data_IF_488436189639
#
_entry.id   IF_488436189639
#
_cell.length_a   1.000
_cell.length_b   1.000
_cell.length_c   1.000
_cell.angle_alpha   90.00
_cell.angle_beta   90.00
_cell.angle_gamma   90.00
#
_symmetry.space_group_name_H-M   'P 1'
#
loop_
_entity.id
_entity.type
_entity.pdbx_description
1 polymer ?
#
# COMPACT_ATOMS: atom_id res chain seq x y z
N UNK A 1 16.64 -23.21 39.44
CA UNK A 1 14.85 -22.16 38.92
C UNK A 1 15.65 -22.57 37.69
N UNK A 2 14.57 -23.74 37.04
CA UNK A 2 14.95 -24.28 35.26
C UNK A 2 14.45 -22.84 34.47
N UNK A 3 14.99 -22.36 33.42
CA UNK A 3 14.42 -22.08 32.54
C UNK A 3 14.01 -23.04 31.21
N UNK A 4 12.71 -23.18 31.11
CA UNK A 4 11.81 -23.40 29.93
C UNK A 4 12.65 -22.95 28.91
N UNK A 5 13.24 -23.26 27.42
CA UNK A 5 13.38 -22.71 26.51
C UNK A 5 12.49 -22.01 25.53
N UNK A 6 12.67 -21.31 24.70
CA UNK A 6 11.86 -20.35 24.12
C UNK A 6 11.19 -21.46 23.00
N UNK A 7 9.78 -21.55 22.69
CA UNK A 7 9.39 -22.11 21.46
C UNK A 7 10.36 -21.79 19.85
N UNK A 8 11.03 -22.95 19.81
CA UNK A 8 12.18 -23.10 18.94
C UNK A 8 10.19 -23.24 17.72
N UNK A 9 10.13 -22.40 17.16
CA UNK A 9 9.19 -22.36 15.55
C UNK A 9 10.35 -23.31 14.42
N UNK A 10 10.43 -24.77 14.69
CA UNK A 10 11.16 -25.90 13.17
C UNK A 10 9.62 -26.32 12.81
N UNK A 11 8.82 -25.63 12.06
CA UNK A 11 8.05 -26.16 11.06
C UNK A 11 8.92 -26.24 9.76
N UNK A 12 9.32 -27.04 8.89
CA UNK A 12 9.87 -27.09 7.70
C UNK A 12 8.65 -26.55 6.65
N UNK A 13 9.39 -25.20 6.11
CA UNK A 13 8.70 -24.74 5.33
C UNK A 13 7.99 -25.68 3.93
N UNK A 14 7.49 -25.93 3.93
CA UNK A 14 6.63 -27.08 3.08
C UNK A 14 6.75 -26.60 1.53
N UNK A 15 7.36 -27.15 0.40
CA UNK A 15 8.27 -27.02 -0.97
C UNK A 15 7.16 -25.87 -1.77
N UNK A 16 7.64 -24.54 -1.01
CA UNK A 16 7.48 -23.62 -1.71
C UNK A 16 7.70 -23.47 -2.98
N UNK A 17 8.11 -24.22 -3.41
CA UNK A 17 8.63 -24.41 -5.30
C UNK A 17 7.30 -25.21 -5.97
N UNK A 18 6.42 -25.62 -5.40
CA UNK A 18 5.61 -26.03 -6.22
C UNK A 18 4.30 -25.39 -6.57
N UNK A 19 4.20 -23.74 -6.34
CA UNK A 19 3.35 -22.94 -6.71
C UNK A 19 3.53 -22.31 -8.11
N UNK A 20 4.59 -22.54 -8.76
CA UNK A 20 5.11 -22.04 -9.75
C UNK A 20 4.77 -22.39 -10.99
N UNK A 21 3.76 -22.32 -11.52
CA UNK A 21 3.18 -22.67 -13.08
C UNK A 21 3.84 -21.59 -14.10
N UNK A 22 4.66 -21.77 -14.88
CA UNK A 22 5.57 -20.86 -15.60
C UNK A 22 4.38 -20.43 -16.85
N UNK A 23 4.07 -19.67 -17.16
CA UNK A 23 3.28 -18.95 -18.41
C UNK A 23 2.90 -17.30 -18.16
N UNK A 24 3.45 -16.79 -19.63
CA UNK A 24 3.27 -15.50 -20.13
C UNK A 24 4.05 -14.48 -19.01
N UNK A 25 4.38 -13.01 -20.43
CA UNK A 25 4.99 -12.31 -19.62
C UNK A 25 4.62 -11.59 -18.54
N UNK A 26 5.55 -11.94 -17.10
CA UNK A 26 4.98 -11.53 -15.52
C UNK A 26 4.76 -10.15 -16.22
N UNK A 27 3.53 -9.05 -15.55
CA UNK A 27 3.99 -8.19 -15.77
C UNK A 27 5.06 -8.07 -13.87
N UNK A 28 5.75 -7.19 -13.74
CA UNK A 28 6.37 -6.98 -12.64
C UNK A 28 5.90 -6.45 -11.78
N UNK A 29 5.78 -6.75 -10.71
CA UNK A 29 5.65 -5.53 -9.34
C UNK A 29 4.70 -6.43 -8.35
N UNK A 30 4.72 -7.88 -8.77
CA UNK A 30 4.07 -9.08 -7.78
C UNK A 30 4.89 -8.76 -6.41
N UNK A 31 3.61 -8.63 -5.31
CA UNK A 31 4.07 -8.35 -3.75
C UNK A 31 3.76 -10.05 -3.17
N UNK A 32 4.59 -11.00 -2.41
CA UNK A 32 4.19 -12.49 -2.13
C UNK A 32 4.31 -12.48 -0.70
N UNK A 33 3.89 -12.30 0.35
CA UNK A 33 3.68 -11.93 1.79
C UNK A 33 3.43 -13.66 2.19
N UNK A 34 4.20 -14.30 3.10
CA UNK A 34 4.40 -15.87 3.28
C UNK A 34 4.39 -15.80 4.84
N UNK A 35 3.70 -15.96 5.70
CA UNK A 35 3.85 -16.32 6.87
C UNK A 35 4.19 -15.26 7.90
N UNK A 36 4.04 -14.24 7.23
CA UNK A 36 4.39 -13.11 8.19
C UNK A 36 4.05 -12.65 9.40
N UNK A 37 4.81 -12.34 10.25
CA UNK A 37 5.00 -12.39 12.07
C UNK A 37 5.89 -10.86 12.01
N UNK A 38 4.93 -9.91 12.94
CA UNK A 38 5.84 -8.88 13.24
C UNK A 38 5.41 -8.67 14.81
N UNK A 39 6.20 -8.92 15.82
CA UNK A 39 6.00 -8.60 17.12
C UNK A 39 7.11 -7.14 17.93
N UNK A 40 6.50 -6.70 18.44
CA UNK A 40 7.20 -5.26 19.02
C UNK A 40 7.13 -5.63 20.31
N UNK A 41 8.21 -4.88 21.10
CA UNK A 41 8.25 -5.01 22.72
C UNK A 41 9.37 -5.66 22.77
N UNK A 42 9.83 -5.96 24.30
CA UNK A 42 10.27 -7.24 25.18
C UNK A 42 9.78 -8.51 25.72
N UNK A 43 10.50 -9.45 26.21
CA UNK A 43 9.73 -10.65 26.57
C UNK A 43 8.91 -10.08 27.78
N UNK A 44 8.93 -9.24 28.00
CA UNK A 44 7.40 -8.70 29.53
C UNK A 44 6.54 -7.90 28.63
N UNK A 45 6.77 -7.59 27.54
CA UNK A 45 5.07 -6.77 27.03
C UNK A 45 5.61 -6.59 25.48
N UNK A 46 5.35 -8.00 24.92
CA UNK A 46 5.25 -7.77 23.72
C UNK A 46 3.70 -7.27 23.40
N UNK A 47 3.93 -7.26 22.06
CA UNK A 47 2.71 -6.80 21.21
C UNK A 47 2.70 -7.39 19.90
N UNK A 48 1.76 -8.39 19.39
CA UNK A 48 1.91 -9.05 17.91
C UNK A 48 0.75 -8.15 17.19
N UNK A 49 1.88 -7.26 16.06
CA UNK A 49 1.16 -6.76 15.40
C UNK A 49 0.68 -7.35 14.49
N UNK A 50 1.23 -8.23 13.63
CA UNK A 50 1.32 -9.27 12.53
C UNK A 50 1.00 -10.63 13.16
N UNK A 51 0.24 -11.82 12.46
CA UNK A 51 0.52 -12.82 13.09
C UNK A 51 0.12 -13.77 11.52
N UNK A 52 0.97 -14.46 11.50
CA UNK A 52 1.12 -15.51 10.05
C UNK A 52 0.04 -15.20 8.76
N UNK A 53 0.40 -13.56 8.69
CA UNK A 53 -0.18 -13.14 7.55
C UNK A 53 0.39 -13.73 5.93
N UNK A 54 -0.40 -13.95 5.22
CA UNK A 54 -0.12 -14.95 4.00
C UNK A 54 -1.23 -14.50 2.73
N UNK A 55 -0.67 -13.82 1.91
CA UNK A 55 -1.14 -13.70 0.85
C UNK A 55 -0.74 -13.01 -0.63
N UNK A 56 -0.67 -12.92 -1.76
CA UNK A 56 -0.28 -11.57 -2.35
C UNK A 56 -1.21 -10.94 -3.56
N UNK A 57 -0.29 -10.01 -3.75
CA UNK A 57 -0.66 -8.42 -4.24
C UNK A 57 -0.27 -8.91 -5.47
N UNK A 58 -1.36 -8.82 -6.68
CA UNK A 58 -1.22 -9.52 -7.89
C UNK A 58 -0.47 -8.40 -8.94
N UNK A 59 0.72 -8.31 -9.51
CA UNK A 59 1.35 -7.66 -10.74
C UNK A 59 0.38 -6.61 -11.52
N UNK A 60 0.47 -5.21 -11.54
CA UNK A 60 -0.01 -4.43 -12.20
C UNK A 60 -1.85 -4.43 -11.85
N UNK A 61 -1.76 -4.61 -10.47
CA UNK A 61 -3.58 -4.59 -10.10
C UNK A 61 -3.61 -3.96 -8.45
N UNK A 62 -4.36 -3.13 -8.31
CA UNK A 62 -4.61 -2.22 -7.13
C UNK A 62 -4.96 -3.43 -5.76
N UNK A 63 -4.57 -3.57 -4.92
CA UNK A 63 -4.91 -4.34 -4.03
C UNK A 63 -5.28 -3.69 -2.86
N UNK A 64 -6.29 -3.42 -2.08
CA UNK A 64 -6.46 -2.61 -1.13
C UNK A 64 -6.55 -3.41 0.12
N UNK A 65 -6.29 -2.91 0.86
CA UNK A 65 -6.50 -3.52 2.51
C UNK A 65 -7.30 -2.54 3.38
N UNK A 66 -7.84 -3.53 4.13
CA UNK A 66 -9.09 -2.89 5.29
C UNK A 66 -8.76 -3.62 6.27
N UNK A 67 -9.47 -2.80 6.88
CA UNK A 67 -9.90 -3.74 8.60
C UNK A 67 -9.76 -2.37 9.82
N UNK A 68 -9.61 -2.85 11.03
CA UNK A 68 -10.11 -1.96 12.15
C UNK A 68 -8.97 -0.82 12.09
N UNK A 69 -8.63 0.33 12.45
CA UNK A 69 -7.59 0.98 13.42
C UNK A 69 -6.93 0.42 14.43
N UNK A 70 -5.93 0.65 14.20
CA UNK A 70 -4.35 0.03 15.05
C UNK A 70 -4.42 -1.76 14.78
N UNK A 71 -4.49 -2.17 13.80
CA UNK A 71 -4.67 -3.64 13.42
C UNK A 71 -3.00 -3.79 12.96
N UNK A 72 -2.65 -2.96 12.54
CA UNK A 72 -1.46 -3.71 12.22
C UNK A 72 -1.06 -3.46 10.29
N UNK A 73 -2.38 -2.75 9.29
CA UNK A 73 -2.34 -2.16 8.26
C UNK A 73 -0.55 -1.53 7.82
N UNK A 74 -0.47 -0.60 8.58
CA UNK A 74 0.72 0.19 8.34
C UNK A 74 2.21 -0.44 8.65
N UNK A 75 1.61 -1.55 9.75
CA UNK A 75 3.03 -2.15 10.09
C UNK A 75 3.37 -3.20 8.58
N UNK A 76 2.90 -3.44 8.76
CA UNK A 76 2.27 -4.59 7.22
C UNK A 76 2.99 -4.13 5.95
N UNK A 77 2.50 -2.74 5.72
CA UNK A 77 3.24 -1.67 4.59
C UNK A 77 4.29 -1.62 4.69
N UNK A 78 4.64 -1.09 6.32
CA UNK A 78 6.04 -0.77 6.70
C UNK A 78 7.30 -1.44 6.75
N UNK A 79 6.65 -3.33 6.33
CA UNK A 79 7.78 -4.12 6.63
C UNK A 79 7.90 -4.30 4.87
N UNK A 80 6.89 -4.24 4.00
CA UNK A 80 7.28 -4.35 2.34
C UNK A 80 7.98 -3.39 2.17
N UNK A 81 7.83 -2.14 2.55
CA UNK A 81 8.47 -0.87 2.64
C UNK A 81 10.19 -0.91 2.35
N UNK A 82 10.18 -1.73 3.47
CA UNK A 82 11.75 -1.99 3.95
C UNK A 82 11.82 -1.06 5.32
N UNK A 83 11.19 -0.18 6.11
CA UNK A 83 11.31 0.49 6.68
C UNK A 83 11.74 -0.08 8.48
N UNK A 84 10.49 -1.84 8.27
CA UNK A 84 10.57 -2.14 9.50
C UNK A 84 10.79 -3.51 9.33
N UNK A 85 12.28 -4.41 10.24
CA UNK A 85 12.13 -5.57 10.00
C UNK A 85 10.73 -6.45 10.31
N UNK A 86 11.48 -7.48 10.25
CA UNK A 86 9.89 -8.78 10.41
C UNK A 86 10.48 -9.53 11.76
N UNK A 87 9.40 -10.03 12.47
CA UNK A 87 10.55 -11.11 13.14
C UNK A 87 10.28 -12.65 12.40
N UNK A 88 9.14 -13.30 11.47
CA UNK A 88 9.81 -14.41 11.12
C UNK A 88 8.50 -14.07 9.86
N UNK A 89 8.52 -15.23 8.75
CA UNK A 89 8.11 -15.57 7.89
C UNK A 89 8.86 -14.71 6.72
N UNK A 90 8.17 -14.62 5.58
CA UNK A 90 8.94 -13.69 4.03
C UNK A 90 8.02 -12.98 3.42
N UNK A 91 8.55 -12.01 2.52
CA UNK A 91 8.06 -11.18 1.75
C UNK A 91 9.42 -11.32 0.47
N UNK A 92 7.99 -11.01 -0.85
CA UNK A 92 9.16 -11.24 -2.07
C UNK A 92 8.22 -10.07 -2.58
N UNK A 93 9.00 -9.44 -4.04
CA UNK A 93 8.85 -8.20 -4.51
C UNK A 93 9.49 -9.11 -6.47
N UNK A 94 8.25 -9.80 -6.73
CA UNK A 94 8.53 -10.96 -7.91
C UNK A 94 9.23 -11.71 -7.23
N UNK A 95 10.19 -12.05 -7.90
CA UNK A 95 11.43 -13.71 -7.74
C UNK A 95 12.62 -13.09 -6.63
N UNK A 96 12.38 -12.10 -5.72
CA UNK A 96 13.53 -11.36 -4.95
C UNK A 96 13.29 -11.40 -4.18
N UNK A 97 13.68 -12.15 -2.69
CA UNK A 97 13.48 -12.44 -1.71
C UNK A 97 13.83 -10.42 -0.89
N UNK A 98 12.76 -9.99 -0.53
CA UNK A 98 12.96 -8.30 0.45
C UNK A 98 13.28 -8.72 2.15
N UNK A 99 12.80 -9.69 2.42
CA UNK A 99 12.79 -10.20 3.87
C UNK A 99 12.54 -11.72 4.28
N UNK A 100 13.15 -12.05 4.83
CA UNK A 100 12.73 -13.45 5.28
C UNK A 100 13.89 -14.29 6.12
N UNK A 101 14.30 -15.47 6.00
CA UNK A 101 15.41 -15.97 6.93
C UNK A 101 16.34 -15.54 7.08
N UNK A 102 17.11 -15.45 7.29
CA UNK A 102 18.79 -15.09 7.24
C UNK A 102 18.38 -13.38 6.76
N UNK A 103 17.47 -12.67 6.68
CA UNK A 103 17.54 -11.48 6.26
C UNK A 103 16.01 -10.74 6.79
N UNK A 104 15.62 -10.33 7.91
CA UNK A 104 14.49 -10.26 8.61
C UNK A 104 14.43 -8.79 8.54
N UNK A 105 15.19 -8.36 7.66
CA UNK A 105 14.54 -6.72 7.06
C UNK A 105 14.91 -6.25 5.51
N UNK A 106 14.22 -6.03 4.66
CA UNK A 106 14.44 -5.33 3.38
C UNK A 106 15.18 -3.59 4.09
N UNK A 107 15.71 -3.34 2.55
CA UNK A 107 16.25 -2.39 2.55
C UNK A 107 14.82 -1.22 1.84
N UNK A 108 14.98 0.52 1.97
CA UNK A 108 14.25 0.61 1.10
C UNK A 108 14.52 0.96 0.02
N UNK A 109 14.21 1.17 -1.45
CA UNK A 109 14.68 0.88 -2.39
C UNK A 109 13.49 1.66 -3.72
N UNK A 110 14.02 1.80 -4.92
CA UNK A 110 13.51 2.71 -5.44
C UNK A 110 12.12 2.11 -6.54
N UNK A 111 12.05 0.84 -6.40
CA UNK A 111 11.43 -0.38 -6.87
C UNK A 111 9.74 -0.76 -6.15
N UNK A 112 9.92 0.47 -5.14
CA UNK A 112 8.54 0.31 -4.20
C UNK A 112 8.45 1.71 -3.23
N UNK A 113 7.79 2.56 -4.11
CA UNK A 113 7.86 4.05 -3.27
C UNK A 113 6.47 3.65 -2.27
N UNK A 114 6.76 4.70 -1.09
CA UNK A 114 5.59 4.80 -0.03
C UNK A 114 4.79 6.32 -0.38
N UNK A 115 3.77 6.40 -0.25
CA UNK A 115 3.17 7.82 -0.27
C UNK A 115 2.01 7.90 0.88
N UNK A 116 2.88 8.60 2.37
CA UNK A 116 2.67 8.51 3.36
C UNK A 116 1.17 9.42 3.99
N UNK A 117 0.26 8.64 4.61
CA UNK A 117 -0.46 9.60 5.26
C UNK A 117 -0.66 11.23 5.30
N UNK A 118 0.78 11.71 6.16
CA UNK A 118 0.63 12.82 6.21
C UNK A 118 1.57 13.74 5.48
N UNK A 119 1.31 13.20 4.32
CA UNK A 119 2.07 14.24 3.26
C UNK A 119 3.89 13.80 3.59
N UNK A 120 4.67 14.01 2.52
CA UNK A 120 5.97 14.43 2.52
C UNK A 120 6.93 14.84 1.48
N UNK A 121 5.91 15.74 0.75
CA UNK A 121 7.10 17.19 0.11
C UNK A 121 7.87 17.82 0.52
N UNK A 122 8.60 17.95 0.63
CA UNK A 122 9.62 19.20 0.87
C UNK A 122 9.58 20.22 0.80
N UNK A 123 8.77 21.16 1.94
CA UNK A 123 8.40 22.44 1.93
C UNK A 123 9.26 23.62 1.67
N UNK A 124 10.68 22.91 1.06
CA UNK A 124 11.46 24.11 1.10
C UNK A 124 11.91 24.00 -0.59
N UNK A 125 11.32 23.40 -1.43
CA UNK A 125 11.78 22.58 -2.65
C UNK A 125 10.09 23.29 -3.44
N UNK A 126 10.38 23.55 -5.14
CA UNK A 126 9.18 24.00 -5.61
C UNK A 126 8.98 22.64 -6.15
N UNK A 127 7.52 22.67 -7.11
CA UNK A 127 6.85 21.59 -7.36
C UNK A 127 7.38 20.54 -8.33
N UNK A 128 8.04 21.41 -9.16
CA UNK A 128 9.25 20.76 -9.79
C UNK A 128 10.60 19.92 -9.44
N UNK A 129 11.01 20.84 -8.59
CA UNK A 129 12.29 20.20 -7.59
C UNK A 129 11.66 18.90 -6.78
N UNK A 130 10.30 18.87 -6.17
CA UNK A 130 10.19 17.80 -5.37
C UNK A 130 10.05 16.95 -6.55
N UNK A 131 8.93 16.60 -7.88
CA UNK A 131 8.65 15.88 -8.60
C UNK A 131 10.15 14.99 -9.15
N UNK A 132 11.04 16.10 -10.02
CA UNK A 132 12.68 15.69 -9.89
C UNK A 132 13.44 14.95 -9.34
N UNK A 133 13.51 15.05 -7.36
CA UNK A 133 14.57 15.07 -6.61
C UNK A 133 14.71 13.35 -6.82
N UNK A 134 13.82 12.77 -6.90
CA UNK A 134 14.53 11.10 -6.85
C UNK A 134 15.27 10.69 -7.93
N UNK A 135 15.03 10.91 -9.43
CA UNK A 135 15.63 10.46 -9.98
C UNK A 135 17.03 11.19 -10.57
N UNK A 136 16.97 12.45 -10.01
CA UNK A 136 18.28 13.32 -9.95
C UNK A 136 19.06 12.69 -9.00
N UNK A 137 18.55 12.42 -7.55
CA UNK A 137 19.61 12.06 -6.80
C UNK A 137 20.36 10.57 -6.60
N UNK A 138 19.34 9.48 -7.58
CA UNK A 138 20.06 8.75 -8.36
C UNK A 138 21.00 8.61 -9.29
N UNK A 139 21.06 10.06 -9.91
CA UNK A 139 21.96 10.17 -10.96
C UNK A 139 21.40 9.26 -12.11
N UNK A 140 20.35 9.17 -12.64
CA UNK A 140 19.45 8.51 -13.71
C UNK A 140 18.87 9.11 -14.35
N UNK A 141 19.02 10.67 -13.86
CA UNK A 141 18.80 11.59 -14.86
C UNK A 141 19.40 13.20 -14.43
N UNK A 142 20.07 13.90 -15.70
CA UNK A 142 20.40 14.97 -15.47
C UNK A 142 19.17 16.14 -15.09
N UNK A 143 19.27 17.07 -14.62
CA UNK A 143 18.75 18.27 -13.81
C UNK A 143 17.52 18.70 -15.09
N UNK A 144 17.96 18.72 -16.11
CA UNK A 144 17.41 19.05 -17.51
C UNK A 144 16.22 17.86 -18.16
N UNK A 145 16.94 16.56 -18.12
CA UNK A 145 15.78 15.51 -17.88
C UNK A 145 14.62 15.48 -17.35
N UNK A 146 15.38 15.54 -15.83
CA UNK A 146 14.19 15.65 -14.77
C UNK A 146 12.99 16.48 -14.68
N UNK A 147 13.66 17.27 -15.15
CA UNK A 147 12.27 18.87 -15.12
C UNK A 147 11.56 18.78 -16.20
N UNK A 148 11.95 18.69 -17.46
CA UNK A 148 10.84 17.77 -18.82
C UNK A 148 9.95 16.75 -18.13
N UNK A 149 10.75 15.61 -18.43
CA UNK A 149 9.68 14.55 -17.48
C UNK A 149 9.00 14.91 -16.66
N UNK A 150 9.13 15.61 -15.42
CA UNK A 150 8.70 16.33 -14.41
C UNK A 150 7.35 17.12 -14.46
N UNK A 151 7.73 18.48 -15.80
CA UNK A 151 6.84 19.00 -15.94
C UNK A 151 5.56 18.11 -16.89
N UNK A 152 5.84 17.35 -17.69
CA UNK A 152 5.07 16.36 -18.52
C UNK A 152 4.12 15.70 -17.44
N UNK A 153 4.51 14.64 -16.62
CA UNK A 153 3.84 14.35 -15.77
C UNK A 153 3.31 14.96 -14.84
N UNK A 154 3.45 16.03 -14.40
CA UNK A 154 2.74 17.15 -13.89
C UNK A 154 1.54 17.71 -14.48
N UNK A 155 1.79 18.14 -15.68
CA UNK A 155 0.36 18.18 -17.05
C UNK A 155 -0.57 17.13 -17.29
N UNK A 156 -0.08 16.16 -16.82
CA UNK A 156 -0.93 14.76 -17.16
C UNK A 156 -1.71 14.77 -15.61
N UNK A 157 -1.12 15.13 -15.02
CA UNK A 157 -1.88 14.68 -13.48
C UNK A 157 -2.87 16.39 -13.72
N UNK A 158 -2.67 17.39 -14.44
CA UNK A 158 -3.80 18.25 -14.14
C UNK A 158 -3.41 19.26 -13.56
N UNK A 159 -2.04 19.49 -13.26
CA UNK A 159 -1.07 20.40 -12.57
C UNK A 159 0.03 21.39 -13.36
N UNK A 160 -0.73 21.84 -14.05
CA UNK A 160 -0.06 22.92 -15.44
C UNK A 160 0.35 24.03 -14.83
N UNK A 161 1.23 24.70 -14.78
CA UNK A 161 1.88 25.84 -14.51
C UNK A 161 1.92 25.79 -12.97
N UNK A 162 2.19 25.24 -12.17
CA UNK A 162 1.99 25.09 -11.07
C UNK A 162 3.63 24.39 -10.14
N UNK A 163 4.40 24.56 -11.81
CA UNK A 163 5.98 23.92 -11.16
C UNK A 163 6.88 24.49 -10.13
N UNK A 164 6.62 26.36 -10.56
CA UNK A 164 7.36 27.35 -9.26
C UNK A 164 6.70 27.38 -8.06
N UNK A 165 5.63 26.64 -7.62
CA UNK A 165 5.12 26.96 -6.68
C UNK A 165 5.34 25.98 -5.69
N UNK A 166 5.70 26.66 -4.22
CA UNK A 166 5.71 25.63 -3.03
C UNK A 166 4.35 25.29 -2.36
N UNK A 167 4.77 23.46 -1.90
CA UNK A 167 3.79 22.90 -1.15
C UNK A 167 2.53 23.58 -0.41
N UNK A 168 3.28 24.66 0.42
CA UNK A 168 2.44 25.54 0.89
C UNK A 168 1.45 26.18 0.23
N UNK A 169 1.51 26.64 -1.23
CA UNK A 169 1.26 27.75 -2.27
C UNK A 169 -0.18 27.00 -2.77
N UNK A 170 -0.34 25.65 -2.83
CA UNK A 170 -1.22 24.76 -3.07
C UNK A 170 -2.26 23.95 -1.81
N UNK A 171 -3.13 23.07 -2.74
CA UNK A 171 -4.48 22.47 -1.60
C UNK A 171 -4.10 21.85 -1.52
N UNK A 172 -4.66 20.98 -0.22
CA UNK A 172 -4.36 19.81 -0.13
C UNK A 172 -4.36 18.28 -1.20
N UNK A 173 -5.50 18.44 -1.79
CA UNK A 173 -5.87 17.74 -3.10
C UNK A 173 -4.50 17.89 -4.15
N UNK A 174 -4.12 18.56 -4.72
CA UNK A 174 -2.95 19.31 -5.26
C UNK A 174 -1.83 18.73 -4.79
N UNK A 175 -1.49 18.92 -3.32
CA UNK A 175 -0.38 18.37 -2.89
C UNK A 175 -0.31 16.58 -2.58
N UNK A 176 -1.53 16.38 -2.28
CA UNK A 176 -1.08 14.58 -3.23
C UNK A 176 -1.53 14.19 -4.28
N UNK A 177 -2.03 14.85 -5.08
CA UNK A 177 -1.65 14.85 -6.56
C UNK A 177 0.01 14.99 -6.87
N UNK A 178 0.28 15.73 -6.74
CA UNK A 178 2.41 15.99 -6.47
C UNK A 178 2.94 14.68 -5.89
N UNK A 179 2.49 14.28 -4.96
CA UNK A 179 3.56 12.82 -3.97
C UNK A 179 3.19 11.62 -4.98
N UNK A 180 2.37 11.18 -5.56
CA UNK A 180 1.93 10.08 -6.31
C UNK A 180 2.68 10.76 -7.57
N UNK A 181 2.79 11.93 -8.37
CA UNK A 181 4.08 12.09 -9.48
C UNK A 181 5.45 12.16 -9.30
N UNK A 182 5.67 12.47 -7.92
CA UNK A 182 6.92 12.47 -7.62
C UNK A 182 7.09 10.89 -7.05
N UNK A 183 6.43 10.11 -6.99
CA UNK A 183 6.59 8.41 -6.53
C UNK A 183 6.86 7.41 -7.61
N UNK A 184 5.90 8.39 -8.81
CA UNK A 184 5.67 7.33 -10.38
C UNK A 184 6.97 7.99 -10.57
N UNK A 185 7.77 9.10 -10.75
CA UNK A 185 8.72 9.78 -11.34
C UNK A 185 9.92 8.79 -11.24
N UNK A 186 9.90 7.95 -10.10
CA UNK A 186 11.13 6.63 -9.49
C UNK A 186 10.97 5.91 -10.60
N UNK A 187 9.56 5.58 -11.13
CA UNK A 187 9.17 4.34 -12.57
C UNK A 187 9.37 2.84 -11.73
N UNK A 188 8.27 3.11 -10.29
CA UNK A 188 8.58 1.98 -9.07
C UNK A 188 7.93 0.92 -9.90
N UNK A 189 8.08 -0.28 -9.47
CA UNK A 189 6.96 -1.50 -9.73
C UNK A 189 5.77 -1.67 -8.68
N UNK A 190 6.29 -1.26 -7.86
CA UNK A 190 5.20 -0.94 -6.87
C UNK A 190 5.07 0.48 -5.91
N UNK A 191 3.51 1.12 -5.57
CA UNK A 191 3.32 1.89 -5.04
C UNK A 191 2.23 1.18 -3.86
N UNK A 192 3.16 2.09 -2.74
CA UNK A 192 2.71 1.39 -1.10
C UNK A 192 1.81 2.70 -0.90
N UNK A 193 0.19 3.15 -0.74
CA UNK A 193 -0.29 4.04 -0.21
C UNK A 193 -0.99 3.66 1.16
N UNK A 194 -0.51 4.67 1.70
CA UNK A 194 -1.08 4.74 3.35
C UNK A 194 -2.11 5.89 3.84
N UNK A 195 -3.66 5.39 3.55
CA UNK A 195 -4.69 6.34 4.02
C UNK A 195 -4.19 7.31 3.28
N UNK A 196 -4.32 7.36 1.55
CA UNK A 196 -3.83 8.59 0.63
C UNK A 196 -4.66 9.56 1.30
N UNK A 197 -6.09 9.88 1.31
CA UNK A 197 -7.12 10.69 1.08
C UNK A 197 -7.78 10.67 2.49
N UNK A 198 -7.58 9.96 3.83
CA UNK A 198 -8.05 10.59 4.48
C UNK A 198 -8.54 11.94 5.32
N UNK A 199 -7.44 12.78 4.95
CA UNK A 199 -7.30 14.31 5.63
C UNK A 199 -8.50 14.80 4.75
N UNK A 200 -8.74 14.69 3.55
CA UNK A 200 -9.90 14.77 2.33
C UNK A 200 -11.02 15.25 2.24
N UNK A 201 -12.15 16.05 1.74
CA UNK A 201 -13.35 16.55 2.01
C UNK A 201 -13.65 15.12 0.97
N UNK A 202 -15.45 14.65 1.00
CA UNK A 202 -16.17 13.60 0.07
C UNK A 202 -15.95 14.10 -1.21
N UNK A 203 -15.61 15.33 -2.13
CA UNK A 203 -15.90 15.77 -3.56
C UNK A 203 -14.44 15.87 -4.12
N UNK A 204 -13.21 16.45 -2.76
CA UNK A 204 -11.84 16.22 -3.21
C UNK A 204 -11.93 15.21 -3.49
N UNK A 205 -11.83 14.06 -2.59
CA UNK A 205 -11.78 12.48 -2.65
C UNK A 205 -12.04 12.10 -3.77
N UNK A 206 -13.08 12.38 -4.43
CA UNK A 206 -13.84 11.27 -5.28
C UNK A 206 -13.18 11.62 -6.61
N UNK A 207 -12.48 13.17 -7.15
CA UNK A 207 -11.85 13.66 -7.91
C UNK A 207 -10.40 12.73 -7.67
N UNK A 208 -9.95 12.71 -6.57
CA UNK A 208 -8.73 12.11 -6.31
C UNK A 208 -8.99 10.62 -6.25
N UNK A 209 -9.98 9.95 -6.36
CA UNK A 209 -9.87 8.25 -6.88
C UNK A 209 -9.99 8.32 -8.10
N UNK A 210 -10.53 8.73 -9.03
CA UNK A 210 -10.53 8.99 -10.99
C UNK A 210 -9.40 9.29 -11.36
N UNK A 211 -8.58 10.47 -10.81
CA UNK A 211 -7.34 10.44 -11.03
C UNK A 211 -6.43 9.34 -10.63
N UNK A 212 -6.41 8.79 -9.33
CA UNK A 212 -5.52 7.55 -9.63
C UNK A 212 -6.12 6.54 -10.45
N UNK A 213 -7.45 6.45 -10.96
CA UNK A 213 -7.74 5.33 -11.29
C UNK A 213 -6.85 5.02 -12.88
N UNK A 214 -7.02 6.52 -13.91
CA UNK A 214 -6.65 7.19 -14.65
C UNK A 214 -5.07 6.81 -14.78
N UNK A 215 -4.40 7.31 -13.80
CA UNK A 215 -2.72 7.11 -13.60
C UNK A 215 -2.66 5.67 -13.34
N UNK A 216 -3.39 5.16 -12.91
CA UNK A 216 -2.94 3.68 -12.38
C UNK A 216 -3.26 2.76 -14.18
N UNK A 217 -4.23 3.44 -14.94
CA UNK A 217 -4.62 2.68 -15.94
C UNK A 217 -3.31 3.28 -17.60
N UNK A 218 -2.79 4.24 -16.88
CA UNK A 218 -1.73 4.68 -18.48
C UNK A 218 -0.67 4.00 -17.36
N UNK A 219 0.10 3.67 -15.98
CA UNK A 219 1.41 3.44 -16.21
C UNK A 219 1.12 1.87 -15.49
N UNK A 220 -0.12 0.93 -15.42
CA UNK A 220 -0.10 -0.19 -15.18
C UNK A 220 0.61 -0.65 -13.85
N UNK A 221 1.35 0.32 -12.91
CA UNK A 221 1.57 0.01 -11.87
C UNK A 221 1.31 -0.71 -11.33
N UNK A 222 1.71 -1.43 -9.62
CA UNK A 222 1.16 -2.48 -8.98
C UNK A 222 0.40 -1.53 -8.02
N UNK A 223 -0.56 -1.26 -7.51
CA UNK A 223 -0.55 -0.71 -6.06
C UNK A 223 -1.34 -1.80 -4.83
N UNK A 224 -0.49 -1.15 -3.86
CA UNK A 224 -1.09 -1.86 -2.58
C UNK A 224 -1.32 -0.57 -1.69
N UNK A 225 -2.86 -0.40 -1.64
CA UNK A 225 -3.52 0.70 -0.92
C UNK A 225 -4.14 0.38 0.35
N UNK A 226 -3.54 0.87 1.57
CA UNK A 226 -4.45 0.97 2.68
C UNK A 226 -6.10 2.12 3.04
N UNK A 227 -6.82 1.44 3.37
CA UNK A 227 -7.85 2.52 3.96
C UNK A 227 -8.86 2.02 4.81
N UNK A 228 -9.17 3.05 5.39
CA UNK A 228 -11.00 2.33 6.41
C UNK A 228 -12.47 2.89 5.63
N UNK A 229 -11.86 3.89 4.57
CA UNK A 229 -13.39 3.38 4.24
C UNK A 229 -13.07 2.75 2.81
N UNK A 230 -14.66 1.77 3.12
CA UNK A 230 -15.02 0.80 2.37
C UNK A 230 -15.80 0.62 1.30
N UNK A 231 -16.10 1.85 0.80
CA UNK A 231 -16.42 2.21 -0.50
C UNK A 231 -15.47 2.69 -1.44
N UNK A 232 -14.22 3.14 -1.21
CA UNK A 232 -13.26 3.58 -1.38
C UNK A 232 -12.49 2.15 -1.98
N UNK A 233 -12.24 1.61 -0.66
CA UNK A 233 -11.43 0.29 -1.10
C UNK A 233 -12.54 -0.69 -2.38
N UNK A 234 -13.74 -0.43 -2.34
CA UNK A 234 -14.82 -1.26 -3.39
C UNK A 234 -14.43 -0.37 -4.97
N UNK A 235 -14.52 1.19 -4.99
CA UNK A 235 -14.66 1.72 -6.33
C UNK A 235 -12.55 1.16 -6.57
N UNK A 236 -11.52 1.36 -5.85
CA UNK A 236 -10.66 1.71 -6.45
C UNK A 236 -9.83 -0.18 -6.40
N UNK A 237 -9.93 -0.87 -5.86
CA UNK A 237 -9.15 -2.39 -5.82
C UNK A 237 -10.13 -3.17 -7.27
N UNK A 238 -9.23 -3.96 -7.43
CA UNK A 238 -9.18 -5.21 -7.98
C UNK A 238 -9.48 -6.41 -6.99
N UNK A 239 -8.84 -6.33 -6.32
CA UNK A 239 -8.60 -7.14 -4.99
C UNK A 239 -8.85 -6.42 -3.68
N UNK A 240 -9.69 -6.83 -2.64
CA UNK A 240 -9.80 -6.30 -1.08
C UNK A 240 -9.69 -7.31 -0.07
N UNK A 241 -8.46 -6.75 0.46
CA UNK A 241 -8.24 -7.81 2.22
C UNK A 241 -8.57 -7.40 3.15
N UNK A 242 -9.69 -8.47 3.63
CA UNK A 242 -10.30 -7.58 4.69
C UNK A 242 -9.60 -8.18 5.89
N UNK A 243 -9.43 -7.32 6.91
CA UNK A 243 -7.82 -7.90 7.73
C UNK A 243 -8.45 -8.43 9.51
N UNK A 244 -8.18 -8.94 10.01
CA UNK A 244 -8.78 -8.96 11.20
C UNK A 244 -8.34 -7.74 12.18
N UNK A 245 -8.52 -7.91 13.32
CA UNK A 245 -7.92 -7.21 14.67
C UNK A 245 -6.85 -7.47 15.04
N UNK A 246 -6.18 -6.69 15.63
CA UNK A 246 -4.84 -7.07 16.38
C UNK A 246 -5.04 -9.12 16.75
N UNK A 247 -3.91 -9.88 16.72
CA UNK A 247 -3.00 -9.43 15.36
C UNK A 247 -3.48 -9.52 14.37
N UNK A 248 -3.01 -8.70 13.11
CA UNK A 248 -3.66 -8.43 11.73
C UNK A 248 -2.89 -9.65 10.91
N UNK A 249 -4.21 -10.46 10.43
CA UNK A 249 -4.32 -11.43 9.51
C UNK A 249 -5.36 -11.45 8.54
N UNK A 250 -5.17 -11.97 7.18
CA UNK A 250 -6.20 -11.80 5.98
C UNK A 250 -7.60 -12.56 6.69
N UNK A 251 -8.58 -12.10 7.01
CA UNK A 251 -10.01 -12.80 7.35
C UNK A 251 -10.20 -13.46 6.16
N UNK A 252 -10.30 -12.00 5.08
CA UNK A 252 -11.21 -12.44 3.69
C UNK A 252 -10.57 -11.84 2.69
N UNK A 253 -10.46 -12.74 1.75
CA UNK A 253 -10.11 -11.92 0.20
C UNK A 253 -11.33 -11.41 -0.78
N UNK A 254 -11.53 -10.64 -1.33
CA UNK A 254 -12.39 -10.10 -2.22
C UNK A 254 -11.69 -10.05 -3.75
N UNK A 255 -12.34 -10.62 -4.93
CA UNK A 255 -11.53 -9.93 -6.19
C UNK A 255 -12.88 -9.58 -6.46
N UNK A 256 -12.87 -8.08 -7.11
CA UNK A 256 -13.90 -7.05 -7.64
C UNK A 256 -14.22 -7.17 -9.11
N UNK A 257 -15.03 -7.77 -9.51
CA UNK A 257 -14.77 -8.21 -10.82
C UNK A 257 -16.13 -6.93 -11.26
N UNK A 258 -15.89 -6.19 -10.92
CA UNK A 258 -16.54 -4.56 -12.00
C UNK A 258 -15.60 -4.13 -12.86
N UNK A 259 -15.95 -3.87 -13.97
CA UNK A 259 -14.93 -3.34 -15.28
C UNK A 259 -14.11 -2.14 -14.86
N UNK A 260 -13.38 -2.29 -14.90
CA UNK A 260 -12.84 -0.43 -15.36
C UNK A 260 -12.63 -0.11 -16.96
N UNK A 261 -12.39 0.86 -17.06
CA UNK A 261 -12.31 2.09 -16.29
C UNK A 261 -13.68 2.64 -15.44
N UNK A 262 -13.69 2.47 -14.48
CA UNK A 262 -14.80 2.97 -13.57
C UNK A 262 -15.08 4.46 -12.86
N UNK A 263 -15.93 5.03 -12.86
CA UNK A 263 -16.82 6.67 -12.88
C UNK A 263 -17.77 6.05 -11.49
N UNK A 264 -17.97 7.14 -10.81
CA UNK A 264 -18.82 6.78 -9.67
C UNK A 264 -20.42 6.65 -9.90
N UNK A 265 -21.10 6.63 -11.10
CA UNK A 265 -22.08 5.91 -11.58
C UNK A 265 -21.91 4.26 -11.00
N UNK A 266 -21.11 3.68 -10.74
CA UNK A 266 -20.85 2.43 -10.27
C UNK A 266 -21.33 2.03 -8.97
N UNK A 267 -21.26 3.39 -8.05
CA UNK A 267 -22.01 2.88 -6.51
C UNK A 267 -23.29 2.37 -7.20
N UNK A 268 -23.91 2.79 -7.59
CA UNK A 268 -25.45 2.92 -7.70
C UNK A 268 -25.83 1.28 -8.70
N UNK A 269 -24.93 0.68 -8.06
CA UNK A 269 -24.52 -0.52 -9.28
C UNK A 269 -25.47 -1.90 -8.06
N UNK A 270 -26.17 -3.10 -8.27
CA UNK A 270 -26.63 -3.66 -7.25
C UNK A 270 -25.01 -4.54 -7.15
N UNK A 271 -24.21 -4.65 -7.99
CA UNK A 271 -23.01 -5.44 -7.75
C UNK A 271 -21.94 -5.22 -6.87
N UNK A 272 -21.94 -3.43 -7.22
CA UNK A 272 -20.90 -2.87 -5.99
C UNK A 272 -21.25 -2.43 -4.60
N UNK A 273 -22.94 -2.69 -4.17
CA UNK A 273 -24.08 -3.05 -3.15
C UNK A 273 -23.62 -4.53 -2.50
N UNK A 274 -23.32 -4.89 -2.99
CA UNK A 274 -23.00 -6.48 -2.77
C UNK A 274 -21.55 -6.32 -2.35
N UNK A 275 -20.89 -5.79 -3.28
CA UNK A 275 -19.46 -6.13 -2.57
C UNK A 275 -19.21 -5.33 -1.13
N UNK A 276 -20.29 -4.52 -0.92
CA UNK A 276 -20.23 -3.33 -0.05
C UNK A 276 -20.62 -3.99 1.13
N UNK A 277 -21.73 -4.69 0.99
CA UNK A 277 -22.55 -5.22 2.24
C UNK A 277 -21.80 -6.42 2.74
N UNK A 278 -21.03 -6.91 1.89
CA UNK A 278 -19.96 -8.27 2.51
C UNK A 278 -18.73 -8.01 3.07
N UNK A 279 -17.93 -6.43 2.62
CA UNK A 279 -16.92 -5.80 3.13
C UNK A 279 -17.20 -5.48 4.30
N UNK A 280 -18.63 -5.03 4.85
CA UNK A 280 -18.78 -4.38 5.83
C UNK A 280 -19.40 -5.25 6.90
N UNK A 281 -20.31 -5.97 6.45
CA UNK A 281 -20.63 -7.25 7.23
C UNK A 281 -18.80 -8.31 8.12
N UNK A 282 -17.94 -8.31 7.00
CA UNK A 282 -17.15 -8.61 7.70
C UNK A 282 -16.43 -7.87 8.68
N UNK A 283 -15.97 -6.53 7.69
CA UNK A 283 -15.26 -5.66 9.07
C UNK A 283 -15.85 -5.22 10.33
N UNK A 284 -17.35 -5.28 10.48
CA UNK A 284 -18.28 -4.67 11.50
C UNK A 284 -17.56 -6.53 12.38
N UNK A 285 -17.97 -7.31 12.21
CA UNK A 285 -17.56 -8.42 12.95
C UNK A 285 -15.90 -7.96 13.71
N UNK A 286 -15.09 -7.54 13.10
CA UNK A 286 -13.43 -7.08 13.70
C UNK A 286 -13.55 -6.22 14.57
N UNK A 287 -14.78 -5.17 14.26
CA UNK A 287 -14.80 -4.08 14.90
C UNK A 287 -15.26 -4.37 16.23
N UNK A 288 -16.31 -5.12 16.56
CA UNK A 288 -16.76 -5.54 17.81
C UNK A 288 -16.14 -6.11 18.59
N UNK A 289 -15.29 -7.21 17.87
CA UNK A 289 -14.02 -8.27 18.60
C UNK A 289 -12.97 -7.02 19.05
N UNK A 290 -12.43 -6.08 18.21
CA UNK A 290 -11.91 -4.97 18.90
C UNK A 290 -12.06 -4.15 20.39
N UNK A 291 -13.19 -3.63 20.13
CA UNK A 291 -14.26 -2.97 21.11
C UNK A 291 -14.07 -3.66 22.32
N UNK A 292 -15.03 -5.26 22.29
CA UNK A 292 -14.76 -6.17 23.53
C UNK A 292 -13.15 -6.52 24.31
N UNK A 293 -12.41 -6.31 23.02
CA UNK A 293 -10.96 -6.34 23.67
C UNK A 293 -10.35 -5.29 24.30
N UNK A 294 -11.05 -4.41 24.77
CA UNK A 294 -10.70 -2.94 24.79
C UNK A 294 -9.71 -2.16 24.41
N UNK A 295 -9.49 -2.54 22.80
CA UNK A 295 -8.59 -1.82 22.22
C UNK A 295 -9.53 -0.25 21.85
N UNK A 296 -9.19 0.78 22.33
CA UNK A 296 -9.34 1.76 21.86
C UNK A 296 -8.68 2.50 20.64
N UNK A 297 -9.32 3.09 19.54
CA UNK A 297 -8.88 3.98 18.91
C UNK A 297 -8.18 4.63 19.72
N UNK A 298 -6.60 5.11 19.72
CA UNK A 298 -5.95 6.14 20.28
C UNK A 298 -4.80 6.98 19.09
#
# INVERSE_FOLDING_TARGET
MNRAPLPTYDRPIADVKALVSPSAERRKGEIRIADVVKIYGSETASIHAVDNCTFDVPAGKITVVVGPSGCGKTTLLNAIAGFHSITSGAIYLDDTLLCGPGRLSAEPGPDRIVVFQNGALFPWKTIIENVAFGPMMQGRLSKKQAFEKGRAMLAEAGLRDLESNYPGEISSGMRRRVEITRALMNDPKVLLLDEPYRALDSLTKSVMHEALLETFDRNQVTIFFITHDLEEAIFLGHRVVIMTTRPCRPKKILTVDIPHPRDYSVLTTKRFREYLDETVAAVHEEAIKAFAAGERER
#
